data_IF_795516823441
#
_entry.id   IF_795516823441
#
_cell.length_a   1.000
_cell.length_b   1.000
_cell.length_c   1.000
_cell.angle_alpha   90.00
_cell.angle_beta   90.00
_cell.angle_gamma   90.00
#
_symmetry.space_group_name_H-M   'P 1'
#
loop_
_entity.id
_entity.type
_entity.pdbx_description
1 polymer ?
#
# COMPACT_ATOMS: atom_id res chain seq x y z
N UNK A 1 2.92 1.88 16.61
CA UNK A 1 2.68 1.13 15.26
C UNK A 1 2.35 2.80 14.50
N UNK A 2 3.19 2.13 13.48
CA UNK A 2 3.15 3.45 12.35
C UNK A 2 1.75 3.92 11.22
N UNK A 3 1.10 4.91 11.35
CA UNK A 3 -0.08 5.33 11.22
C UNK A 3 0.48 5.75 9.75
N UNK A 4 0.65 4.73 8.90
CA UNK A 4 0.07 5.07 7.60
C UNK A 4 -0.01 4.24 6.09
N UNK A 5 -0.88 4.67 5.09
CA UNK A 5 -1.22 3.71 4.01
C UNK A 5 -1.34 2.47 4.09
N UNK A 6 0.38 1.90 4.02
CA UNK A 6 1.26 0.74 3.65
C UNK A 6 0.31 -0.05 5.22
N UNK A 7 0.13 0.43 6.14
CA UNK A 7 -0.17 -0.45 7.30
C UNK A 7 -2.23 -0.01 7.66
N UNK A 8 -2.65 0.31 6.68
CA UNK A 8 -4.03 1.10 6.73
C UNK A 8 -5.10 -0.40 6.09
N UNK A 9 -6.08 -0.63 6.92
CA UNK A 9 -7.16 -1.51 6.52
C UNK A 9 -7.29 -1.48 4.90
N UNK A 10 -7.79 0.08 5.05
CA UNK A 10 -8.48 0.06 3.83
C UNK A 10 -7.46 0.46 2.16
N UNK A 11 -6.11 0.49 2.68
CA UNK A 11 -5.02 0.27 1.57
C UNK A 11 -5.29 -0.98 0.66
N UNK A 12 -4.91 -0.79 -0.18
CA UNK A 12 -4.47 -1.63 -1.21
C UNK A 12 -3.44 -1.45 -2.14
N UNK A 13 -2.38 -2.28 -2.00
CA UNK A 13 -1.25 -1.93 -2.82
C UNK A 13 -1.16 -2.02 -4.14
N UNK A 14 -0.90 -1.37 -4.84
CA UNK A 14 -0.71 -1.67 -6.45
C UNK A 14 0.32 -2.18 -6.79
N UNK A 15 1.78 -0.69 -6.51
CA UNK A 15 2.63 -1.40 -7.21
C UNK A 15 4.14 -1.22 -5.70
N UNK A 16 5.23 -0.82 -6.08
CA UNK A 16 6.37 -0.62 -4.87
C UNK A 16 6.03 0.22 -4.35
N UNK A 17 5.59 1.52 -4.55
CA UNK A 17 5.78 2.74 -3.94
C UNK A 17 4.18 3.50 -3.70
N UNK A 18 3.19 2.68 -4.12
CA UNK A 18 1.44 3.09 -4.32
C UNK A 18 0.82 2.00 -4.17
N UNK A 19 -0.35 3.00 -4.23
CA UNK A 19 -1.46 2.01 -4.08
C UNK A 19 -3.39 2.39 -3.96
N UNK A 20 -3.97 2.11 -3.71
CA UNK A 20 -5.33 2.62 -3.47
C UNK A 20 -5.83 2.55 -2.17
N UNK A 21 -6.41 3.35 -1.42
CA UNK A 21 -7.56 3.36 -0.83
C UNK A 21 -8.82 3.32 -0.87
N UNK A 22 -9.27 1.94 -0.07
CA UNK A 22 -10.47 1.23 -0.82
C UNK A 22 -12.12 2.23 -0.21
N UNK A 23 -11.45 3.49 1.07
CA UNK A 23 -12.49 4.12 1.30
C UNK A 23 -12.44 5.16 0.53
N UNK A 24 -11.92 5.74 -0.37
CA UNK A 24 -12.20 7.01 -0.91
C UNK A 24 -12.94 6.16 -2.61
N UNK A 25 -14.77 6.28 -2.31
CA UNK A 25 -15.40 6.21 -2.89
C UNK A 25 -15.68 7.84 -4.04
N UNK A 26 -14.90 7.82 -5.05
CA UNK A 26 -15.05 8.57 -6.03
C UNK A 26 -15.99 7.95 -7.17
N UNK A 27 -16.90 8.85 -7.83
CA UNK A 27 -17.87 8.47 -8.51
C UNK A 27 -17.56 8.13 -10.19
N UNK A 28 -15.74 9.08 -9.76
CA UNK A 28 -15.06 8.89 -11.02
C UNK A 28 -14.24 8.56 -11.17
N UNK A 29 -13.96 7.61 -11.77
CA UNK A 29 -12.69 6.36 -12.03
C UNK A 29 -11.66 7.52 -12.75
N UNK A 30 -9.83 7.65 -12.18
CA UNK A 30 -9.69 6.40 -11.50
C UNK A 30 -9.31 6.89 -10.03
N UNK A 31 -9.65 6.26 -9.18
CA UNK A 31 -9.04 6.62 -7.70
C UNK A 31 -8.01 6.87 -7.43
N UNK A 32 -7.34 7.80 -7.00
CA UNK A 32 -6.47 8.86 -6.40
C UNK A 32 -4.96 7.54 -5.44
N UNK A 33 -4.44 7.80 -6.48
CA UNK A 33 -2.68 6.89 -5.52
C UNK A 33 -2.39 7.74 -4.26
N UNK A 34 -2.19 6.32 -3.61
CA UNK A 34 -1.75 6.82 -2.37
C UNK A 34 -0.30 6.27 -2.23
N UNK A 35 0.41 6.77 -1.49
CA UNK A 35 1.99 6.56 -1.24
C UNK A 35 1.77 5.54 0.15
N UNK A 36 3.03 4.79 0.35
CA UNK A 36 2.65 3.55 1.18
C UNK A 36 3.11 4.65 2.65
N UNK A 37 3.56 5.81 2.77
CA UNK A 37 3.98 6.60 3.57
C UNK A 37 3.16 7.72 4.18
N UNK A 38 1.67 7.78 3.21
CA UNK A 38 1.28 8.93 3.35
C UNK A 38 -0.32 8.17 4.32
N UNK A 39 -0.93 8.91 5.13
CA UNK A 39 -2.07 8.83 6.15
C UNK A 39 -2.59 9.42 6.11
N UNK A 40 -4.09 9.19 6.74
CA UNK A 40 -5.37 10.20 6.54
C UNK A 40 -6.21 9.88 7.94
N UNK A 41 -6.95 10.58 8.53
CA UNK A 41 -7.59 10.88 9.89
C UNK A 41 -8.54 9.70 10.02
N UNK A 42 -8.80 9.16 8.45
CA UNK A 42 -9.60 7.12 8.69
C UNK A 42 -8.70 5.92 8.40
N UNK A 43 -7.97 6.32 9.03
CA UNK A 43 -6.81 5.17 9.05
C UNK A 43 -7.63 4.33 9.97
N UNK A 44 -7.04 2.68 9.67
CA UNK A 44 -7.32 1.73 10.07
C UNK A 44 -6.47 0.46 10.61
N UNK A 45 -6.03 0.12 11.69
CA UNK A 45 -4.84 -0.95 11.65
C UNK A 45 -5.12 -1.98 10.69
N UNK A 46 -4.40 -2.72 10.18
CA UNK A 46 -4.12 -3.07 9.14
C UNK A 46 -3.74 -5.07 10.16
N UNK A 47 -3.31 -4.93 11.01
CA UNK A 47 -2.91 -5.96 11.78
C UNK A 47 -1.70 -6.86 10.98
N UNK A 48 -2.23 -8.01 10.85
CA UNK A 48 -1.46 -8.94 10.20
C UNK A 48 -0.53 -8.58 8.70
N UNK A 49 -1.71 -8.08 8.10
CA UNK A 49 -1.82 -7.85 6.77
C UNK A 49 -0.60 -6.35 6.37
N UNK A 50 -0.24 -5.95 7.12
CA UNK A 50 0.83 -4.98 7.21
C UNK A 50 1.83 -5.87 6.98
N UNK A 51 2.37 -6.81 7.93
CA UNK A 51 3.81 -7.76 7.77
C UNK A 51 3.04 -8.40 5.82
N UNK A 52 2.43 -9.24 5.84
CA UNK A 52 1.61 -9.16 4.41
C UNK A 52 2.57 -8.87 3.55
N UNK A 53 2.15 -7.76 3.50
CA UNK A 53 2.18 -6.53 2.27
C UNK A 53 3.99 -5.93 2.58
N UNK A 54 4.26 -5.97 3.49
CA UNK A 54 6.09 -5.69 3.77
C UNK A 54 6.74 -6.77 3.03
N UNK A 55 6.44 -7.82 3.32
CA UNK A 55 6.83 -9.48 2.86
C UNK A 55 6.85 -9.17 1.44
N UNK A 56 5.37 -8.73 0.95
CA UNK A 56 5.45 -9.06 -0.50
C UNK A 56 6.64 -8.04 -1.28
N UNK A 57 6.27 -6.97 -0.90
CA UNK A 57 7.30 -5.07 -1.14
C UNK A 57 8.36 -5.79 -1.50
N UNK A 58 9.25 -6.13 -0.22
CA UNK A 58 10.59 -6.87 -0.36
C UNK A 58 10.70 -7.67 -1.84
N UNK A 59 10.12 -8.93 -1.88
CA UNK A 59 10.24 -9.83 -2.71
C UNK A 59 10.71 -9.06 -3.94
N UNK A 60 9.60 -8.14 -4.23
CA UNK A 60 9.77 -7.20 -5.44
C UNK A 60 10.70 -6.54 -5.47
N UNK A 61 10.93 -5.91 -4.53
CA UNK A 61 12.24 -5.11 -4.61
C UNK A 61 13.40 -5.71 -5.07
N UNK A 62 13.74 -7.21 -4.39
CA UNK A 62 14.38 -8.17 -4.81
C UNK A 62 14.56 -8.87 -6.45
N UNK A 63 13.25 -8.90 -6.45
CA UNK A 63 13.27 -9.28 -8.41
C UNK A 63 13.80 -8.31 -9.27
N UNK A 64 13.29 -7.00 -8.91
CA UNK A 64 13.76 -5.85 -9.51
C UNK A 64 15.40 -5.55 -9.61
N UNK A 65 15.71 -5.63 -8.03
CA UNK A 65 17.32 -5.60 -8.07
C UNK A 65 18.30 -6.49 -9.11
N UNK A 66 17.50 -7.63 -9.20
CA UNK A 66 18.27 -9.21 -9.98
C UNK A 66 18.30 -8.54 -11.55
N UNK A 67 19.29 -8.55 -12.34
CA UNK A 67 19.53 -8.12 -13.88
C UNK A 67 18.61 -9.54 -14.30
N UNK A 68 17.65 -9.40 -15.13
CA UNK A 68 17.01 -10.57 -16.18
C UNK A 68 18.08 -10.93 -16.71
N UNK A 69 19.00 -12.30 -16.50
CA UNK A 69 19.88 -12.69 -17.55
C UNK A 69 19.34 -13.32 -19.02
#
# INVERSE_FOLDING_TARGET
MEKVCLNCKFFKVDDLQSGVCRKIKGKEAPRPMQRHADTCGDWQDAGQQYSIRKGWLQAQHKKEALPKN
#
